data_IF_705153707234
#
_entry.id   IF_705153707234
#
_cell.length_a   1.000
_cell.length_b   1.000
_cell.length_c   1.000
_cell.angle_alpha   90.00
_cell.angle_beta   90.00
_cell.angle_gamma   90.00
#
_symmetry.space_group_name_H-M   'P 1'
#
loop_
_entity.id
_entity.type
_entity.pdbx_description
1 polymer ?
#
# COMPACT_ATOMS: atom_id res chain seq x y z
N UNK A 1 1.72 -3.78 -26.04
CA UNK A 1 2.25 -2.56 -25.32
C UNK A 1 2.32 -3.49 -23.81
N UNK A 2 3.33 -3.61 -23.29
CA UNK A 2 3.35 -4.13 -21.78
C UNK A 2 2.32 -3.17 -20.92
N UNK A 3 1.23 -3.49 -20.21
CA UNK A 3 0.77 -2.68 -19.38
C UNK A 3 1.33 -3.16 -18.06
N UNK A 4 1.43 -1.75 -17.38
CA UNK A 4 1.84 -2.28 -15.93
C UNK A 4 1.02 -2.17 -15.16
N UNK A 5 1.22 -3.60 -14.74
CA UNK A 5 0.69 -4.48 -13.26
C UNK A 5 1.02 -3.64 -12.15
N UNK A 6 -0.07 -3.25 -11.21
CA UNK A 6 0.01 -2.93 -10.01
C UNK A 6 -0.83 -3.34 -8.80
N UNK A 7 -0.55 -4.07 -8.10
CA UNK A 7 -1.34 -4.56 -6.45
C UNK A 7 -1.49 -3.01 -6.05
N UNK A 8 -2.40 -3.32 -4.94
CA UNK A 8 -2.86 -2.02 -3.95
C UNK A 8 -3.41 -2.90 -2.69
N UNK A 9 -2.41 -3.24 -1.87
CA UNK A 9 -2.74 -4.31 -0.76
C UNK A 9 -2.92 -3.30 0.66
N UNK A 10 -3.89 -3.42 1.12
CA UNK A 10 -4.14 -3.09 2.52
C UNK A 10 -4.81 -1.30 2.27
N UNK A 11 -4.75 -0.90 3.56
CA UNK A 11 -4.98 0.67 3.76
C UNK A 11 -6.60 0.68 4.12
N UNK A 12 -6.99 2.33 3.82
CA UNK A 12 -8.24 2.64 4.41
C UNK A 12 -8.26 3.08 3.12
N UNK A 13 -9.59 4.00 3.13
CA UNK A 13 -10.35 4.76 2.06
C UNK A 13 -9.70 5.37 0.75
N UNK A 14 -8.54 5.96 1.10
CA UNK A 14 -7.25 6.62 0.63
C UNK A 14 -6.84 5.50 -0.63
N UNK A 15 -6.92 4.20 0.04
CA UNK A 15 -6.20 3.41 -0.86
C UNK A 15 -7.41 2.75 -1.83
N UNK A 16 -8.60 2.52 -1.86
CA UNK A 16 -9.61 2.57 -2.44
C UNK A 16 -9.98 3.46 -3.61
N UNK A 17 -9.26 5.07 -3.25
CA UNK A 17 -9.08 5.84 -4.43
C UNK A 17 -7.99 6.03 -5.03
N UNK A 18 -7.24 5.11 -4.22
CA UNK A 18 -5.61 4.81 -5.41
C UNK A 18 -6.05 3.57 -6.27
N UNK A 19 -6.95 2.72 -5.84
CA UNK A 19 -7.52 1.89 -7.21
C UNK A 19 -8.31 2.70 -8.20
N UNK A 20 -8.82 3.57 -7.65
CA UNK A 20 -9.98 4.30 -8.57
C UNK A 20 -9.26 4.95 -10.07
N UNK A 21 -8.20 5.94 -9.48
CA UNK A 21 -6.98 6.55 -9.91
C UNK A 21 -6.41 5.69 -11.16
N UNK A 22 -5.59 4.35 -10.31
CA UNK A 22 -4.67 3.42 -11.23
C UNK A 22 -5.75 2.92 -12.35
N UNK A 23 -6.78 2.60 -12.24
CA UNK A 23 -7.90 2.10 -13.06
C UNK A 23 -8.30 3.27 -14.04
N UNK A 24 -8.54 4.26 -14.07
CA UNK A 24 -9.42 5.77 -14.50
C UNK A 24 -7.67 5.69 -15.59
N UNK A 25 -6.73 5.87 -15.16
CA UNK A 25 -5.31 5.66 -15.86
C UNK A 25 -5.20 4.48 -17.02
N UNK A 26 -5.55 3.58 -16.92
CA UNK A 26 -5.29 2.52 -17.86
C UNK A 26 -4.38 1.50 -16.90
N UNK A 27 -4.46 1.32 -15.83
CA UNK A 27 -3.12 0.48 -15.18
C UNK A 27 -3.80 -0.98 -14.63
N UNK A 28 -3.23 -2.00 -15.06
CA UNK A 28 -3.75 -3.29 -14.83
C UNK A 28 -3.89 -3.41 -13.51
N UNK A 29 -4.84 -2.85 -12.58
CA UNK A 29 -4.98 -3.10 -10.46
C UNK A 29 -5.55 -3.92 -10.46
N UNK A 30 -4.34 -4.78 -9.73
CA UNK A 30 -4.69 -5.77 -8.37
C UNK A 30 -5.35 -5.07 -6.67
N UNK A 31 -6.26 -6.07 -6.29
CA UNK A 31 -6.41 -5.49 -5.25
C UNK A 31 -6.66 -6.36 -4.27
N UNK A 32 -5.83 -6.45 -2.76
CA UNK A 32 -6.47 -7.52 -1.78
C UNK A 32 -6.24 -7.12 -0.62
N UNK A 33 -6.76 -7.34 0.65
CA UNK A 33 -6.96 -6.89 1.74
C UNK A 33 -7.67 -5.77 1.67
N UNK A 34 -8.58 -5.51 0.99
CA UNK A 34 -9.50 -4.29 1.12
C UNK A 34 -10.93 -4.89 0.44
N UNK A 35 -11.89 -4.49 1.40
CA UNK A 35 -13.54 -4.69 0.57
C UNK A 35 -14.11 -3.57 0.97
N UNK A 36 -14.48 -3.01 0.11
CA UNK A 36 -15.57 -1.79 -0.39
C UNK A 36 -15.79 -1.29 -1.67
N UNK A 37 -17.26 -1.04 -1.74
CA UNK A 37 -17.96 -1.26 -2.62
C UNK A 37 -17.79 -0.02 -3.48
N UNK A 38 -16.84 1.00 -3.77
CA UNK A 38 -15.73 2.11 -4.06
C UNK A 38 -15.04 1.13 -5.35
N UNK A 39 -14.45 -0.15 -4.69
CA UNK A 39 -13.19 -0.58 -5.69
C UNK A 39 -13.89 -0.75 -6.88
N UNK A 40 -13.03 -0.34 -8.33
CA UNK A 40 -13.56 -0.07 -9.60
C UNK A 40 -14.00 -1.21 -10.03
N UNK A 41 -15.01 -1.72 -10.63
CA UNK A 41 -15.41 -3.15 -11.64
C UNK A 41 -13.86 -3.13 -12.53
N UNK A 42 -13.28 -2.67 -12.82
CA UNK A 42 -11.93 -3.23 -13.59
C UNK A 42 -10.79 -3.33 -12.84
N UNK A 43 -10.69 -3.57 -11.38
CA UNK A 43 -9.83 -3.89 -10.77
C UNK A 43 -9.86 -5.40 -10.38
N UNK A 44 -9.08 -5.92 -10.77
CA UNK A 44 -8.91 -7.63 -9.99
C UNK A 44 -8.76 -7.82 -9.05
N UNK A 45 -10.01 -8.24 -8.02
CA UNK A 45 -10.10 -8.75 -6.69
C UNK A 45 -9.26 -10.14 -6.25
N UNK A 46 -8.32 -9.64 -5.96
CA UNK A 46 -7.23 -10.92 -5.23
C UNK A 46 -8.29 -11.90 -4.52
N UNK A 47 -7.66 -13.14 -4.61
CA UNK A 47 -8.37 -14.35 -3.20
C UNK A 47 -7.15 -14.54 -2.38
N UNK A 48 -6.08 -14.18 -2.72
CA UNK A 48 -4.89 -14.76 -2.23
C UNK A 48 -3.42 -13.63 -2.75
N UNK A 49 -2.33 -13.57 -1.70
CA UNK A 49 -1.47 -12.97 -2.34
C UNK A 49 -0.74 -13.65 -3.00
N UNK A 50 -0.16 -14.99 -3.66
CA UNK A 50 -0.35 -15.63 -4.76
C UNK A 50 -0.56 -15.01 -6.18
N UNK A 51 -1.77 -14.53 -6.30
CA UNK A 51 -2.46 -14.09 -7.02
C UNK A 51 -1.75 -12.31 -7.72
N UNK A 52 -1.22 -11.88 -6.97
CA UNK A 52 -0.21 -11.08 -6.95
C UNK A 52 1.41 -10.97 -7.64
N UNK A 53 1.46 -12.39 -8.12
CA UNK A 53 3.09 -12.36 -8.97
C UNK A 53 2.98 -12.26 -10.46
N UNK A 54 1.77 -11.81 -10.64
CA UNK A 54 1.49 -10.89 -12.26
C UNK A 54 2.01 -9.44 -12.02
N UNK A 55 1.96 -9.23 -10.67
CA UNK A 55 2.11 -7.64 -10.31
C UNK A 55 3.63 -6.96 -10.93
N UNK A 56 3.94 -6.25 -11.36
CA UNK A 56 5.08 -5.68 -11.20
C UNK A 56 5.57 -4.62 -10.19
N UNK A 57 4.76 -3.82 -9.54
CA UNK A 57 4.73 -2.85 -8.84
C UNK A 57 3.24 -3.48 -7.82
N UNK A 58 3.55 -2.92 -6.46
CA UNK A 58 2.74 -3.27 -5.06
C UNK A 58 2.81 -2.30 -4.31
N UNK A 59 1.91 -1.67 -4.14
CA UNK A 59 1.62 -0.70 -3.46
C UNK A 59 0.92 -1.09 -1.95
N UNK A 60 1.98 -0.81 -0.26
CA UNK A 60 1.57 -1.38 0.72
C UNK A 60 0.64 -0.02 1.50
N UNK A 61 0.09 -0.17 2.53
CA UNK A 61 -0.78 0.57 3.22
C UNK A 61 0.30 1.76 3.94
N UNK A 62 -0.45 3.19 4.72
CA UNK A 62 0.14 3.72 5.34
C UNK A 62 -0.80 4.10 6.57
N UNK A 63 -0.21 3.96 7.98
CA UNK A 63 1.11 3.27 7.86
C UNK A 63 1.10 1.81 7.51
N UNK A 64 2.27 1.12 6.89
CA UNK A 64 2.62 -0.20 6.62
C UNK A 64 1.83 -1.54 7.69
N UNK A 65 2.38 -0.72 8.97
CA UNK A 65 1.79 -2.00 10.40
C UNK A 65 1.71 -0.39 11.46
N UNK A 66 0.49 -1.27 11.88
CA UNK A 66 0.57 -0.67 13.77
C UNK A 66 0.92 -1.32 14.58
N UNK A 67 1.08 -2.60 14.41
CA UNK A 67 1.21 -3.61 15.78
C UNK A 67 2.86 -4.02 15.70
N UNK A 68 3.22 -4.00 13.97
CA UNK A 68 5.00 -4.54 13.79
C UNK A 68 4.75 -5.58 13.33
N UNK A 69 3.22 -6.92 13.03
CA UNK A 69 3.71 -8.39 12.61
C UNK A 69 2.19 -8.14 11.81
N UNK A 70 1.10 -7.39 11.44
CA UNK A 70 0.61 -7.44 10.17
C UNK A 70 0.26 -6.24 9.54
N UNK A 71 -0.08 -6.13 8.26
CA UNK A 71 -0.07 -4.82 7.61
C UNK A 71 -1.53 -4.50 7.70
N UNK A 72 -1.72 -3.15 7.83
CA UNK A 72 -2.54 -2.05 8.14
C UNK A 72 -3.58 -2.69 6.98
N UNK A 73 -4.65 -3.01 7.80
CA UNK A 73 -6.20 -3.67 6.62
C UNK A 73 -7.05 -3.47 6.86
N UNK A 74 -7.47 -2.22 7.65
CA UNK A 74 -8.64 -2.02 8.56
C UNK A 74 -9.85 -2.10 7.32
N UNK A 75 -10.25 -2.28 6.39
CA UNK A 75 -10.95 -2.40 5.68
C UNK A 75 -10.82 -4.08 4.94
N UNK A 76 -9.89 -4.40 5.46
CA UNK A 76 -9.97 -5.71 5.17
C UNK A 76 -10.64 -6.84 6.35
N UNK A 77 -11.33 -7.82 5.54
CA UNK A 77 -11.70 -9.41 6.62
C UNK A 77 -10.64 -10.48 6.85
N UNK A 78 -9.45 -10.35 6.13
CA UNK A 78 -8.39 -10.93 6.37
C UNK A 78 -6.91 -10.11 7.17
N UNK A 79 -6.13 -10.45 8.33
CA UNK A 79 -5.08 -10.31 8.64
C UNK A 79 -4.34 -11.11 8.09
N UNK A 80 -3.34 -9.83 7.40
CA UNK A 80 -2.03 -10.49 6.43
C UNK A 80 -0.46 -10.12 7.22
N UNK A 81 -0.07 -11.05 7.90
CA UNK A 81 1.19 -11.30 8.02
C UNK A 81 2.49 -10.24 7.03
N UNK A 82 3.18 -9.62 8.08
CA UNK A 82 4.07 -8.96 7.63
C UNK A 82 5.35 -10.19 6.48
N UNK A 83 5.50 -11.13 7.09
CA UNK A 83 6.36 -12.53 6.51
C UNK A 83 5.23 -13.13 5.45
N UNK A 84 4.09 -13.32 5.44
CA UNK A 84 3.43 -13.75 4.51
C UNK A 84 3.26 -12.64 2.84
N UNK A 85 3.19 -11.21 3.61
CA UNK A 85 3.65 -10.39 2.42
C UNK A 85 4.75 -10.45 1.92
N UNK A 86 5.58 -10.76 2.51
CA UNK A 86 6.93 -10.20 2.36
C UNK A 86 7.41 -11.31 1.04
N UNK A 87 7.42 -12.78 1.23
CA UNK A 87 7.06 -14.04 0.76
C UNK A 87 6.90 -14.26 -0.44
N UNK A 88 5.38 -13.50 -0.93
CA UNK A 88 4.79 -13.63 -2.07
C UNK A 88 4.98 -12.03 -2.99
N UNK A 89 5.78 -11.30 -2.37
CA UNK A 89 5.75 -10.49 -3.51
C UNK A 89 7.06 -9.47 -3.51
N UNK A 90 8.23 -10.27 -3.17
CA UNK A 90 9.31 -10.07 -2.99
C UNK A 90 10.13 -10.16 -4.70
N UNK A 91 9.21 -10.50 -5.41
CA UNK A 91 9.71 -10.33 -6.96
C UNK A 91 9.27 -8.76 -7.70
N UNK A 92 8.00 -8.12 -6.79
CA UNK A 92 7.67 -7.07 -7.64
C UNK A 92 8.66 -5.55 -6.43
N UNK A 93 8.50 -4.54 -7.36
CA UNK A 93 9.30 -3.18 -6.63
C UNK A 93 7.56 -2.76 -5.95
N UNK A 94 8.43 -2.68 -4.29
CA UNK A 94 7.17 -2.46 -3.51
C UNK A 94 7.11 -0.58 -3.27
N UNK A 95 6.19 -0.25 -3.19
CA UNK A 95 5.91 1.12 -2.47
C UNK A 95 5.36 1.36 -1.52
N UNK A 96 6.08 1.01 -0.41
CA UNK A 96 5.81 0.73 0.95
C UNK A 96 5.53 2.45 1.54
N UNK A 97 5.36 2.73 2.90
CA UNK A 97 5.48 3.72 3.89
C UNK A 97 5.30 3.84 5.75
N UNK A 98 6.03 4.47 6.17
CA UNK A 98 6.54 4.71 7.85
C UNK A 98 7.02 3.17 7.76
N UNK A 99 8.08 2.75 7.39
CA UNK A 99 8.93 1.58 7.88
C UNK A 99 9.46 1.67 8.91
N UNK A 100 9.36 1.07 9.97
CA UNK A 100 10.28 1.32 10.94
C UNK A 100 11.65 0.65 10.82
N UNK A 101 12.37 0.68 11.31
CA UNK A 101 14.05 0.11 11.03
C UNK A 101 14.40 -1.21 11.13
N UNK A 102 13.82 -1.64 12.20
CA UNK A 102 13.71 -3.46 12.68
C UNK A 102 13.26 -4.16 11.08
N UNK A 103 12.21 -3.68 10.54
CA UNK A 103 11.94 -3.93 9.54
C UNK A 103 12.43 -3.48 8.31
N UNK A 104 13.08 -2.76 7.79
CA UNK A 104 14.28 -1.72 7.19
C UNK A 104 15.44 -3.42 7.21
N UNK A 105 15.86 -3.72 8.15
CA UNK A 105 16.36 -5.32 8.31
C UNK A 105 15.59 -6.84 7.80
N UNK A 106 14.51 -6.55 7.87
CA UNK A 106 14.02 -7.64 7.35
C UNK A 106 13.42 -7.84 6.17
N UNK A 107 13.50 -6.47 5.46
CA UNK A 107 13.23 -6.36 3.47
C UNK A 107 14.84 -6.56 3.29
N UNK A 108 15.93 -6.28 3.96
CA UNK A 108 17.66 -6.29 3.55
C UNK A 108 17.79 -7.60 3.49
N UNK A 109 17.36 -8.69 4.50
CA UNK A 109 17.12 -9.97 4.58
C UNK A 109 16.52 -10.48 3.40
N UNK A 110 15.48 -10.11 2.92
CA UNK A 110 14.32 -10.83 1.64
C UNK A 110 15.12 -10.04 0.60
N UNK A 111 15.74 -9.33 0.72
CA UNK A 111 16.07 -8.51 -0.71
C UNK A 111 15.49 -7.92 -1.46
N UNK A 112 14.31 -7.46 -0.65
CA UNK A 112 13.45 -6.40 -1.39
C UNK A 112 14.00 -5.52 -2.03
N UNK A 113 13.34 -5.28 -3.26
CA UNK A 113 13.19 -4.12 -3.66
C UNK A 113 12.04 -2.98 -3.40
N UNK A 114 12.26 -2.04 -3.01
CA UNK A 114 11.48 -1.13 -2.27
C UNK A 114 11.70 0.63 -2.31
N UNK A 115 10.41 1.56 -1.99
CA UNK A 115 11.29 2.97 -1.38
C UNK A 115 10.04 2.76 -1.00
N UNK A 116 10.57 3.85 0.34
CA UNK A 116 9.76 4.49 1.59
C UNK A 116 9.36 5.67 0.88
N UNK A 117 8.11 5.65 0.68
CA UNK A 117 7.46 7.08 0.15
C UNK A 117 7.58 8.12 1.22
N UNK A 118 7.47 7.64 2.39
CA UNK A 118 7.53 9.00 2.84
C UNK A 118 9.14 9.50 3.42
N UNK A 119 10.27 8.94 3.07
CA UNK A 119 11.53 9.14 2.89
C UNK A 119 11.58 10.26 1.15
N UNK A 120 10.34 10.10 0.86
CA UNK A 120 10.55 11.42 -0.58
C UNK A 120 10.69 12.62 -0.07
N UNK A 121 11.29 13.48 -0.47
CA UNK A 121 10.87 15.14 0.17
C UNK A 121 9.85 15.54 -0.60
N UNK A 122 9.30 15.20 -1.44
CA UNK A 122 7.59 15.72 -1.78
C UNK A 122 6.37 15.41 -1.11
N UNK A 123 6.50 14.09 -0.63
CA UNK A 123 5.97 13.39 0.52
C UNK A 123 5.70 14.45 1.58
N UNK A 124 6.72 14.00 2.05
CA UNK A 124 7.13 14.68 3.44
C UNK A 124 6.65 16.03 3.56
N UNK A 125 6.59 17.01 2.50
CA UNK A 125 6.18 18.12 2.00
C UNK A 125 4.47 18.27 2.20
N UNK A 126 4.01 17.79 1.29
CA UNK A 126 2.72 17.34 1.38
C UNK A 126 2.22 17.07 2.44
N UNK A 127 2.72 15.66 3.23
CA UNK A 127 1.91 15.49 4.21
C UNK A 127 2.15 16.45 5.51
N UNK A 128 3.42 17.81 5.65
CA UNK A 128 3.53 18.22 6.63
C UNK A 128 2.58 19.38 6.57
N UNK A 129 1.42 19.73 5.55
CA UNK A 129 0.87 20.41 4.83
C UNK A 129 0.06 19.99 5.53
N UNK A 130 -0.46 18.93 4.98
CA UNK A 130 -2.04 17.86 5.62
C UNK A 130 -2.30 18.07 7.16
N UNK A 131 -1.15 17.47 7.35
CA UNK A 131 -0.91 17.41 8.95
C UNK A 131 -1.30 18.49 9.84
N UNK A 132 -0.25 19.74 9.21
CA UNK A 132 -0.66 21.00 10.30
C UNK A 132 -1.94 21.06 10.00
N UNK A 133 -2.64 21.66 8.52
CA UNK A 133 -3.81 22.10 8.53
C UNK A 133 -4.90 21.03 9.07
N UNK A 134 -4.32 19.78 9.39
CA UNK A 134 -5.75 19.01 10.30
C UNK A 134 -5.62 19.32 11.65
N UNK A 135 -4.68 19.69 12.23
CA UNK A 135 -3.99 20.15 13.51
C UNK A 135 -4.61 21.71 13.58
N UNK A 136 -4.54 22.34 12.92
CA UNK A 136 -4.97 24.11 12.32
C UNK A 136 -6.52 23.76 12.73
N UNK A 137 -7.64 22.86 11.94
CA UNK A 137 -8.79 22.99 12.42
C UNK A 137 -9.15 22.48 13.89
N UNK A 138 -8.80 21.53 14.04
CA UNK A 138 -8.69 20.96 15.47
C UNK A 138 -8.62 21.93 16.78
N UNK A 139 -7.74 23.11 16.68
CA UNK A 139 -7.37 24.50 17.10
C UNK A 139 -8.13 25.41 16.88
N UNK A 140 -9.05 25.49 15.87
CA UNK A 140 -10.15 26.84 15.60
C UNK A 140 -10.90 26.73 17.09
N UNK A 141 -11.23 27.12 17.94
CA UNK A 141 -11.83 28.12 19.12
C UNK A 141 -13.69 27.53 18.46
#
# INVERSE_FOLDING_TARGET
>A
MNNISVAVVGGDLRFVRLCKILCDKGFDTWVFGITHPDIPKGAHIATSLEDLKVCQYVVGPIPFTRDGKNLFTPLGNTSISIEMFIENVSHAYLCLSVIKEDMKKLFEKYNLHYIDLMEMDEVAILNAMDTKMHMALHHIP
#
